data_IF_069164198022
#
_entry.id   IF_069164198022
#
_cell.length_a   1.000
_cell.length_b   1.000
_cell.length_c   1.000
_cell.angle_alpha   90.00
_cell.angle_beta   90.00
_cell.angle_gamma   90.00
#
_symmetry.space_group_name_H-M   'P 1'
#
loop_
_entity.id
_entity.type
_entity.pdbx_description
1 polymer ?
#
# COMPACT_ATOMS: atom_id res chain seq x y z
N UNK A 1 3.68 29.00 14.58
CA UNK A 1 2.36 29.28 13.25
C UNK A 1 1.66 27.53 12.43
N UNK A 2 0.87 27.29 11.97
CA UNK A 2 1.10 25.52 11.69
C UNK A 2 0.90 26.09 10.14
N UNK A 3 2.09 25.69 9.22
CA UNK A 3 2.25 26.14 8.00
C UNK A 3 1.09 25.09 6.89
N UNK A 4 0.44 25.53 6.60
CA UNK A 4 -0.67 24.54 5.61
C UNK A 4 0.27 23.99 4.65
N UNK A 5 -0.29 22.87 4.75
CA UNK A 5 0.03 21.99 3.52
C UNK A 5 -0.01 22.43 1.66
N UNK A 6 0.78 21.94 0.89
CA UNK A 6 0.64 23.02 -0.21
C UNK A 6 -1.25 22.90 -0.54
N UNK A 7 -1.57 23.34 -1.46
CA UNK A 7 -2.63 23.00 -1.98
C UNK A 7 -3.11 21.71 -2.80
N UNK A 8 -2.24 21.51 -3.44
CA UNK A 8 -1.94 20.29 -4.91
C UNK A 8 -2.27 18.96 -4.23
N UNK A 9 -1.34 18.79 -2.56
CA UNK A 9 -0.83 17.79 -2.00
C UNK A 9 -2.87 16.99 -1.35
N UNK A 10 -3.13 18.69 -0.44
CA UNK A 10 -4.53 18.31 -0.30
C UNK A 10 -5.06 18.04 -1.61
N UNK A 11 -5.43 18.84 -2.68
CA UNK A 11 -6.72 18.42 -3.55
C UNK A 11 -6.34 16.65 -3.97
N UNK A 12 -4.65 16.04 -4.30
CA UNK A 12 -4.81 15.18 -4.73
C UNK A 12 -5.19 13.85 -3.18
N UNK A 13 -4.97 14.26 -2.13
CA UNK A 13 -5.25 13.39 -1.38
C UNK A 13 -7.15 13.46 -1.01
N UNK A 14 -7.62 14.32 -1.10
CA UNK A 14 -8.86 14.65 -1.18
C UNK A 14 -9.51 13.39 -2.58
N UNK A 15 -8.92 13.69 -3.39
CA UNK A 15 -9.23 12.86 -5.22
C UNK A 15 -9.46 11.69 -4.60
N UNK A 16 -8.56 11.29 -4.11
CA UNK A 16 -8.05 9.44 -3.71
C UNK A 16 -8.61 8.87 -2.59
N UNK A 17 -9.23 9.59 -1.87
CA UNK A 17 -9.88 9.79 -0.48
C UNK A 17 -11.68 9.55 -0.97
N UNK A 18 -11.93 10.35 -1.78
CA UNK A 18 -13.13 10.48 -2.29
C UNK A 18 -13.71 9.11 -4.13
N UNK A 19 -12.57 9.08 -4.46
CA UNK A 19 -12.62 8.04 -4.91
C UNK A 19 -13.15 6.51 -4.67
N UNK A 20 -11.97 6.14 -3.33
CA UNK A 20 -12.38 5.38 -2.83
C UNK A 20 -13.52 5.47 -1.68
N UNK A 21 -13.71 5.99 -1.02
CA UNK A 21 -15.47 6.25 -0.40
C UNK A 21 -16.40 6.16 -1.49
N UNK A 22 -16.46 6.59 -2.88
CA UNK A 22 -17.58 6.16 -3.62
C UNK A 22 -17.60 4.39 -3.98
N UNK A 23 -15.92 3.82 -4.10
CA UNK A 23 -16.22 2.42 -4.16
C UNK A 23 -16.73 1.49 -2.90
N UNK A 24 -16.35 1.90 -2.03
CA UNK A 24 -16.77 1.35 -0.42
C UNK A 24 -17.65 1.84 -0.64
N UNK A 25 -19.05 2.73 -0.78
CA UNK A 25 -20.39 3.40 -0.77
C UNK A 25 -21.00 1.89 -1.79
N UNK A 26 -20.93 2.17 -3.31
CA UNK A 26 -21.11 0.84 -3.79
C UNK A 26 -21.26 -0.38 -3.56
N UNK A 27 -20.49 -0.87 -2.63
CA UNK A 27 -20.25 -1.89 -1.91
C UNK A 27 -21.48 -2.22 -0.79
N UNK A 28 -21.46 -0.89 -0.54
CA UNK A 28 -22.16 -1.05 1.27
C UNK A 28 -23.69 -0.94 0.54
N UNK A 29 -23.79 -0.71 -0.48
CA UNK A 29 -25.34 -0.25 -0.76
C UNK A 29 -25.56 -1.51 -1.84
N UNK A 30 -25.12 -2.34 -2.32
CA UNK A 30 -24.94 -3.95 -3.00
C UNK A 30 -25.76 -2.87 -4.60
N UNK A 31 -24.67 -1.90 -4.94
CA UNK A 31 -24.48 -1.19 -6.22
C UNK A 31 -24.11 -2.29 -7.50
N UNK A 32 -24.80 -3.16 -7.68
CA UNK A 32 -24.45 -4.67 -8.67
C UNK A 32 -24.51 -3.82 -10.63
N UNK A 33 -24.74 -2.48 -10.89
CA UNK A 33 -24.60 -1.72 -11.91
C UNK A 33 -23.22 -1.85 -12.19
N UNK A 34 -22.46 -1.85 -10.96
CA UNK A 34 -20.88 -1.59 -10.87
C UNK A 34 -20.31 -3.56 -11.18
N UNK A 35 -19.10 -3.21 -12.03
CA UNK A 35 -18.69 -4.89 -12.41
C UNK A 35 -17.91 -5.05 -11.27
N UNK A 36 -17.33 -5.00 -10.85
CA UNK A 36 -16.62 -5.22 -9.38
C UNK A 36 -17.33 -5.53 -7.86
N UNK A 37 -18.43 -4.70 -7.89
CA UNK A 37 -19.02 -4.82 -6.91
C UNK A 37 -20.16 -6.50 -7.34
N UNK A 38 -20.64 -6.40 -8.22
CA UNK A 38 -21.13 -7.71 -8.87
C UNK A 38 -20.57 -9.26 -8.66
N UNK A 39 -19.01 -8.92 -8.81
CA UNK A 39 -18.27 -9.99 -8.69
C UNK A 39 -17.88 -10.37 -7.41
N UNK A 40 -17.53 -9.29 -6.51
CA UNK A 40 -17.12 -9.61 -5.71
C UNK A 40 -17.93 -9.49 -3.84
N UNK A 41 -19.89 -9.29 -4.26
CA UNK A 41 -20.19 -9.12 -2.95
C UNK A 41 -21.88 -9.41 -2.94
N UNK A 42 -22.51 -9.46 -2.30
CA UNK A 42 -24.02 -9.76 -2.12
C UNK A 42 -24.66 -9.64 -1.51
N UNK A 43 -26.16 -9.29 -1.87
CA UNK A 43 -26.93 -8.24 -0.62
C UNK A 43 -26.93 -8.92 0.77
N UNK A 44 -26.97 -10.36 0.76
CA UNK A 44 -27.19 -10.81 1.94
C UNK A 44 -26.10 -11.07 3.04
N UNK A 45 -24.65 -10.31 2.81
CA UNK A 45 -23.83 -10.23 3.25
C UNK A 45 -23.46 -9.56 4.08
N UNK A 46 -23.12 -9.83 5.67
CA UNK A 46 -22.49 -9.05 6.45
C UNK A 46 -21.79 -7.32 6.37
N UNK A 47 -22.20 -6.25 6.87
CA UNK A 47 -22.02 -4.95 6.51
C UNK A 47 -20.06 -5.12 6.59
N UNK A 48 -19.05 -5.55 7.60
CA UNK A 48 -18.07 -6.05 7.94
C UNK A 48 -17.21 -6.42 6.33
N UNK A 49 -17.77 -7.21 5.50
CA UNK A 49 -17.57 -8.18 3.96
C UNK A 49 -17.75 -7.79 3.39
N UNK A 50 -18.84 -6.81 3.20
CA UNK A 50 -19.39 -5.58 2.36
C UNK A 50 -17.89 -4.82 2.02
N UNK A 51 -17.67 -4.11 3.50
CA UNK A 51 -16.59 -2.87 3.66
C UNK A 51 -15.18 -3.54 3.34
N UNK A 52 -15.23 -5.12 3.33
CA UNK A 52 -13.45 -6.04 3.44
C UNK A 52 -13.82 -6.35 2.02
N UNK A 53 -15.07 -6.65 1.74
CA UNK A 53 -14.92 -7.11 -0.15
C UNK A 53 -14.28 -5.74 -1.04
N UNK A 54 -14.40 -4.18 -0.59
CA UNK A 54 -13.12 -3.65 -1.31
C UNK A 54 -12.24 -3.61 -1.98
N UNK A 55 -11.59 -4.30 -0.63
CA UNK A 55 -10.28 -4.91 -0.79
C UNK A 55 -9.57 -6.36 -1.07
N UNK A 56 -10.73 -6.82 -1.10
CA UNK A 56 -10.55 -8.35 -1.10
C UNK A 56 -10.38 -8.62 -2.33
N UNK A 57 -10.31 -7.83 -3.63
CA UNK A 57 -10.46 -8.40 -5.20
C UNK A 57 -8.63 -7.16 -5.85
N UNK A 58 -8.48 -7.80 -7.18
CA UNK A 58 -7.51 -7.07 -7.80
C UNK A 58 -7.49 -5.35 -7.60
N UNK A 59 -8.89 -5.21 -7.67
CA UNK A 59 -9.01 -3.59 -8.72
C UNK A 59 -9.32 -3.08 -7.67
N UNK A 60 -10.00 -2.81 -6.95
CA UNK A 60 -10.15 -2.50 -5.02
C UNK A 60 -9.07 -2.47 -4.39
N UNK A 61 -8.23 -3.12 -4.12
CA UNK A 61 -7.10 -3.34 -3.99
C UNK A 61 -5.88 -2.51 -4.41
N UNK A 62 -5.74 -2.44 -5.64
CA UNK A 62 -5.15 -1.15 -6.06
C UNK A 62 -5.46 -0.07 -5.71
N UNK A 63 -6.66 0.39 -5.60
CA UNK A 63 -7.43 1.51 -5.12
C UNK A 63 -7.11 2.00 -3.80
N UNK A 64 -7.13 1.03 -3.37
CA UNK A 64 -6.93 0.88 -1.66
C UNK A 64 -5.49 1.30 -1.68
N UNK A 65 -4.35 0.83 -2.60
CA UNK A 65 -2.66 1.21 -2.74
C UNK A 65 -2.61 2.66 -2.88
N UNK A 66 -3.39 2.92 -4.06
CA UNK A 66 -3.55 4.48 -4.19
C UNK A 66 -3.62 5.41 -2.87
N UNK A 67 -4.74 4.66 -2.49
CA UNK A 67 -5.49 5.64 -1.69
C UNK A 67 -4.50 5.94 0.18
N UNK A 68 -3.60 4.57 0.15
CA UNK A 68 -2.68 4.37 1.49
C UNK A 68 -1.52 5.36 0.50
N UNK A 69 -1.25 5.62 -0.13
CA UNK A 69 -0.07 6.59 -0.78
C UNK A 69 -0.21 7.55 -1.02
N UNK A 70 -1.47 8.53 -1.10
CA UNK A 70 -2.08 9.67 -0.99
C UNK A 70 -2.52 10.22 0.46
N UNK A 71 -2.46 8.83 1.44
CA UNK A 71 -2.27 9.30 3.33
C UNK A 71 -1.21 9.26 3.80
N UNK A 72 -0.27 8.76 3.00
CA UNK A 72 1.42 8.99 3.90
C UNK A 72 1.51 10.11 2.86
N UNK A 73 1.70 10.90 1.60
CA UNK A 73 1.86 12.04 1.24
C UNK A 73 0.86 12.95 1.63
N UNK A 74 -0.18 12.99 2.07
CA UNK A 74 -0.58 13.79 3.15
C UNK A 74 -0.02 13.64 4.53
N UNK A 75 0.54 12.98 5.18
CA UNK A 75 0.56 12.77 6.51
C UNK A 75 2.10 13.56 6.54
N UNK A 76 3.22 13.32 5.31
CA UNK A 76 4.58 13.87 5.33
C UNK A 76 4.82 15.25 4.69
N UNK A 77 3.81 15.63 4.23
CA UNK A 77 3.06 17.23 4.10
C UNK A 77 2.98 17.79 5.47
N UNK A 78 3.16 17.09 6.70
CA UNK A 78 3.55 18.02 8.09
C UNK A 78 4.68 17.40 8.88
N UNK A 79 5.59 17.21 8.05
CA UNK A 79 6.72 16.87 8.78
C UNK A 79 7.64 18.17 8.89
N UNK A 80 7.80 18.33 10.08
CA UNK A 80 8.56 19.41 10.64
C UNK A 80 10.28 19.83 10.67
N UNK A 81 10.92 20.66 10.53
CA UNK A 81 12.21 20.65 10.77
C UNK A 81 12.99 20.18 9.39
N UNK A 82 13.02 20.36 8.34
CA UNK A 82 13.03 19.69 7.07
C UNK A 82 13.04 21.21 5.95
N UNK A 83 13.98 21.48 4.65
CA UNK A 83 13.93 22.07 4.15
C UNK A 83 12.82 22.14 3.19
N UNK A 84 12.21 23.75 3.27
CA UNK A 84 10.69 23.47 2.20
C UNK A 84 11.26 22.79 0.64
N UNK A 85 12.28 23.53 0.21
CA UNK A 85 12.74 22.40 -1.12
C UNK A 85 12.95 20.92 -0.85
N UNK A 86 12.90 20.22 -0.37
CA UNK A 86 13.26 18.75 0.03
C UNK A 86 12.18 18.45 0.32
N UNK A 87 11.08 19.00 0.96
CA UNK A 87 9.80 18.79 1.24
C UNK A 87 9.11 18.24 -0.13
N UNK A 88 9.39 19.50 -1.18
CA UNK A 88 8.65 19.92 -2.18
C UNK A 88 8.93 18.92 -3.01
N UNK A 89 9.90 18.72 -2.80
CA UNK A 89 10.74 17.67 -3.90
C UNK A 89 10.39 16.21 -3.61
N UNK A 90 10.18 15.80 -2.32
CA UNK A 90 9.71 14.43 -1.99
C UNK A 90 8.35 14.43 -2.61
N UNK A 91 7.86 15.24 -1.78
CA UNK A 91 6.16 15.28 -2.69
C UNK A 91 5.83 15.36 -4.44
N UNK A 92 6.93 15.92 -5.50
CA UNK A 92 6.67 15.82 -6.32
C UNK A 92 7.05 14.39 -6.91
N UNK A 93 7.63 13.94 -6.36
CA UNK A 93 8.22 12.05 -6.67
C UNK A 93 6.82 11.38 -6.20
N UNK A 94 6.21 11.47 -5.13
CA UNK A 94 4.85 10.74 -4.67
C UNK A 94 4.31 11.40 -5.52
N UNK A 95 4.12 12.28 -5.95
CA UNK A 95 2.81 12.88 -6.98
C UNK A 95 3.06 12.10 -8.32
N UNK A 96 4.17 12.04 -8.78
CA UNK A 96 4.55 11.15 -10.14
C UNK A 96 4.38 9.72 -9.43
N UNK A 97 4.53 8.97 -8.37
CA UNK A 97 4.22 7.86 -8.59
C UNK A 97 2.37 7.67 -8.48
N UNK A 98 1.67 8.70 -8.04
CA UNK A 98 0.33 8.49 -7.79
C UNK A 98 0.05 8.89 -9.11
N UNK A 99 0.32 9.25 -10.39
CA UNK A 99 -0.15 9.48 -11.77
C UNK A 99 0.44 7.78 -12.59
N UNK A 100 1.70 7.63 -12.08
CA UNK A 100 1.71 6.30 -12.23
C UNK A 100 0.53 4.84 -12.30
N UNK A 101 0.59 4.96 -10.95
CA UNK A 101 -0.64 4.34 -10.51
C UNK A 101 -2.04 4.80 -11.13
N UNK A 102 -2.07 5.71 -10.81
CA UNK A 102 -3.06 6.31 -11.82
C UNK A 102 -3.94 5.67 -12.67
N UNK A 103 -2.90 5.87 -13.48
CA UNK A 103 -2.46 5.62 -15.40
C UNK A 103 -2.86 3.42 -15.38
N UNK A 104 -2.16 3.34 -14.51
CA UNK A 104 -2.50 1.63 -13.85
C UNK A 104 -3.65 1.53 -13.67
N UNK A 105 -4.75 2.24 -13.06
CA UNK A 105 -5.74 1.70 -12.38
C UNK A 105 -6.48 1.92 -13.57
N UNK A 106 -6.96 3.20 -13.75
CA UNK A 106 -7.36 3.41 -15.46
C UNK A 106 -7.20 2.73 -16.45
N UNK A 107 -5.98 1.91 -16.99
CA UNK A 107 -6.13 1.42 -17.91
C UNK A 107 -6.02 -0.43 -17.70
N UNK A 108 -5.80 -0.79 -16.72
CA UNK A 108 -5.41 -1.99 -16.33
C UNK A 108 -6.57 -2.66 -15.04
N UNK A 109 -7.14 -2.28 -14.73
CA UNK A 109 -7.81 -2.50 -12.97
C UNK A 109 -8.95 -1.38 -12.44
N UNK A 110 -9.43 -0.82 -13.51
CA UNK A 110 -10.58 -0.01 -13.10
C UNK A 110 -11.67 -0.41 -11.99
N UNK A 111 -12.03 -0.03 -11.18
CA UNK A 111 -12.85 -0.58 -10.48
C UNK A 111 -14.06 -0.12 -10.99
N UNK A 112 -14.28 1.04 -11.53
CA UNK A 112 -15.66 1.61 -11.68
C UNK A 112 -15.81 1.06 -13.40
N UNK A 113 -16.04 -0.08 -13.47
CA UNK A 113 -16.51 -0.79 -14.93
C UNK A 113 -18.04 -1.16 -14.53
N UNK A 114 -18.84 -0.85 -15.84
CA UNK A 114 -20.47 -0.78 -15.57
C UNK A 114 -20.75 -2.22 -15.97
N UNK A 115 -21.67 -2.74 -15.53
CA UNK A 115 -22.30 -4.40 -15.99
C UNK A 115 -22.97 -4.06 -17.15
N UNK A 116 -22.86 -4.38 -18.42
CA UNK A 116 -23.39 -5.07 -19.60
C UNK A 116 -25.06 -5.14 -19.35
N UNK A 117 -25.17 -5.61 -18.47
CA UNK A 117 -26.10 -6.68 -18.42
C UNK A 117 -27.11 -6.43 -16.82
N UNK A 118 -27.99 -5.66 -16.95
CA UNK A 118 -29.19 -5.87 -15.53
C UNK A 118 -29.04 -7.20 -14.86
N UNK A 119 -28.20 -6.65 -13.52
CA UNK A 119 -27.98 -8.25 -12.42
C UNK A 119 -29.14 -7.55 -11.30
N UNK A 120 -29.73 -8.61 -10.96
CA UNK A 120 -30.68 -8.17 -9.44
C UNK A 120 -29.52 -8.62 -8.46
N UNK A 121 -28.42 -9.66 -8.69
CA UNK A 121 -27.59 -9.83 -7.20
C UNK A 121 -26.38 -10.29 -7.96
N UNK A 122 -25.43 -9.98 -7.03
CA UNK A 122 -23.94 -10.29 -7.08
C UNK A 122 -23.65 -11.72 -6.81
N UNK A 123 -22.25 -11.98 -7.35
CA UNK A 123 -21.96 -13.40 -7.23
C UNK A 123 -20.79 -14.04 -5.70
N UNK A 124 -20.95 -13.04 -4.73
CA UNK A 124 -20.67 -13.20 -3.80
C UNK A 124 -18.78 -12.81 -3.54
N UNK A 125 -18.40 -13.07 -2.24
CA UNK A 125 -17.05 -13.38 -2.09
C UNK A 125 -16.40 -14.88 -1.69
N UNK A 126 -15.37 -14.92 -2.03
CA UNK A 126 -15.20 -16.29 -1.32
C UNK A 126 -15.58 -16.31 0.00
N UNK A 127 -15.73 -17.68 0.25
CA UNK A 127 -16.29 -17.37 1.90
C UNK A 127 -14.90 -17.32 2.52
N UNK A 128 -13.73 -18.00 1.96
CA UNK A 128 -12.47 -17.86 2.92
C UNK A 128 -12.17 -16.56 3.24
N UNK A 129 -12.62 -15.69 2.38
CA UNK A 129 -12.11 -14.20 2.46
C UNK A 129 -13.30 -14.17 3.14
N UNK A 130 -14.05 -14.67 3.74
CA UNK A 130 -15.22 -13.88 4.84
C UNK A 130 -15.08 -13.94 6.30
N UNK A 131 -13.43 -13.42 6.70
CA UNK A 131 -12.77 -13.75 7.70
C UNK A 131 -12.69 -12.45 8.66
N UNK A 132 -12.68 -11.66 9.66
CA UNK A 132 -12.03 -10.53 10.15
C UNK A 132 -10.68 -10.52 10.03
N UNK A 133 -9.99 -11.40 10.30
CA UNK A 133 -8.14 -11.74 10.35
C UNK A 133 -7.92 -11.16 8.84
N UNK A 134 -8.65 -11.41 7.98
CA UNK A 134 -8.50 -10.96 6.38
C UNK A 134 -9.26 -9.98 6.34
N UNK A 135 -10.12 -9.55 6.93
CA UNK A 135 -10.81 -7.76 6.50
C UNK A 135 -9.53 -7.23 7.17
N UNK A 136 -8.57 -6.76 7.86
CA UNK A 136 -7.72 -6.09 8.95
C UNK A 136 -6.45 -6.14 7.86
N UNK A 137 -6.16 -7.80 8.05
CA UNK A 137 -4.92 -7.88 7.52
C UNK A 137 -3.84 -7.10 6.01
N UNK A 138 -4.95 -7.24 4.87
CA UNK A 138 -4.14 -6.40 3.60
C UNK A 138 -4.39 -5.06 4.39
N UNK A 139 -5.19 -3.90 4.42
CA UNK A 139 -4.76 -2.68 4.91
C UNK A 139 -3.61 -2.27 6.13
N UNK A 140 -3.46 -3.29 6.45
CA UNK A 140 -2.08 -3.24 7.61
C UNK A 140 -1.16 -3.58 6.58
N UNK A 141 -0.94 -4.72 6.14
CA UNK A 141 0.06 -4.86 4.64
C UNK A 141 0.61 -3.86 3.98
N UNK A 142 -0.78 -3.17 3.48
CA UNK A 142 0.00 -2.10 2.29
C UNK A 142 0.67 -1.08 2.60
N UNK A 143 0.21 -0.90 4.15
CA UNK A 143 0.26 0.32 4.61
C UNK A 143 2.10 0.30 4.45
N UNK A 144 2.48 -0.50 5.05
CA UNK A 144 3.79 -1.57 5.27
C UNK A 144 4.24 -0.95 3.57
N UNK A 145 3.68 -2.12 2.74
CA UNK A 145 4.22 -2.10 1.54
C UNK A 145 4.69 -0.40 1.23
N UNK A 146 3.29 0.20 0.70
CA UNK A 146 3.08 1.51 0.37
C UNK A 146 3.65 2.50 1.32
N UNK A 147 4.23 2.50 2.64
CA UNK A 147 4.57 3.62 3.08
C UNK A 147 6.65 3.35 2.66
N UNK A 148 7.17 2.11 2.29
CA UNK A 148 8.53 2.49 1.42
C UNK A 148 8.64 3.32 0.51
N UNK A 149 7.20 3.80 -0.42
CA UNK A 149 7.05 4.96 -1.09
C UNK A 149 7.63 6.35 -0.83
N UNK A 150 7.50 6.68 0.20
CA UNK A 150 7.99 7.68 1.67
C UNK A 150 9.55 7.82 1.66
N UNK A 151 9.68 6.48 2.00
CA UNK A 151 11.33 6.35 1.99
C UNK A 151 11.73 6.43 0.68
N UNK A 152 11.58 5.39 -0.67
CA UNK A 152 12.25 6.15 -1.48
C UNK A 152 11.99 7.07 -2.19
N UNK A 153 11.47 8.43 -1.75
CA UNK A 153 11.33 9.97 -2.21
C UNK A 153 11.70 10.37 -1.42
N UNK A 154 12.05 10.30 -0.32
CA UNK A 154 13.35 10.81 0.67
C UNK A 154 14.28 10.64 -0.22
N UNK A 155 14.86 9.25 -0.07
CA UNK A 155 15.61 8.91 -0.53
C UNK A 155 16.64 9.62 -2.08
N UNK A 156 15.80 9.65 -2.61
CA UNK A 156 15.77 10.30 -4.33
C UNK A 156 16.09 11.91 -4.20
N UNK A 157 14.95 12.63 -3.24
CA UNK A 157 15.15 14.04 -3.20
C UNK A 157 16.69 14.08 -2.40
N UNK A 158 17.25 13.52 -1.54
CA UNK A 158 18.15 13.52 -1.28
C UNK A 158 19.47 13.19 -1.69
N UNK A 159 19.14 12.79 -2.89
CA UNK A 159 20.08 12.37 -3.86
C UNK A 159 20.54 13.95 -4.86
N UNK A 160 19.10 14.38 -5.24
CA UNK A 160 19.32 15.67 -5.88
C UNK A 160 19.83 16.89 -5.13
N UNK A 161 19.62 16.93 -4.19
CA UNK A 161 19.99 18.07 -2.95
C UNK A 161 20.85 17.81 -2.72
N UNK A 162 22.08 18.12 -1.92
CA UNK A 162 23.21 18.66 -1.28
C UNK A 162 22.75 18.59 -0.32
N UNK A 163 22.03 18.49 0.40
CA UNK A 163 21.51 19.10 1.74
C UNK A 163 22.21 17.92 2.82
N UNK A 164 21.84 18.59 4.10
CA UNK A 164 22.88 17.97 5.02
C UNK A 164 22.02 17.05 5.53
N UNK A 165 22.60 16.17 6.55
CA UNK A 165 22.27 15.15 6.86
C UNK A 165 20.53 14.70 7.37
N UNK A 166 20.35 16.11 7.65
CA UNK A 166 18.64 15.82 7.85
C UNK A 166 17.65 15.08 7.50
N UNK A 167 17.76 14.79 5.91
CA UNK A 167 16.79 13.46 5.37
C UNK A 167 16.83 12.32 5.96
N UNK A 168 18.20 12.22 6.75
CA UNK A 168 18.42 10.76 7.33
C UNK A 168 17.79 10.55 8.50
N UNK A 169 17.61 11.57 9.15
CA UNK A 169 16.48 11.01 10.29
C UNK A 169 14.71 11.14 10.00
N UNK A 170 14.55 11.90 8.67
CA UNK A 170 13.24 11.47 8.32
C UNK A 170 12.81 10.37 7.91
N UNK A 171 14.39 10.01 6.65
CA UNK A 171 13.98 8.57 6.60
C UNK A 171 14.18 7.58 7.33
N UNK A 172 14.95 7.23 8.59
CA UNK A 172 14.96 6.81 9.34
C UNK A 172 12.87 6.71 10.19
N UNK A 173 12.37 8.03 10.64
CA UNK A 173 11.04 7.38 10.83
C UNK A 173 10.22 6.96 10.04
N UNK A 174 10.28 7.29 8.93
CA UNK A 174 9.71 6.70 8.00
C UNK A 174 9.40 5.42 7.42
N UNK A 175 10.92 4.98 7.47
CA UNK A 175 11.31 3.36 7.76
C UNK A 175 10.50 2.71 8.88
N UNK A 176 10.81 2.92 10.06
CA UNK A 176 10.53 2.45 10.51
C UNK A 176 8.91 2.46 11.13
N UNK A 177 8.08 3.65 10.62
CA UNK A 177 6.32 3.41 10.27
C UNK A 177 6.62 2.41 9.37
N UNK A 178 6.63 2.38 8.00
CA UNK A 178 7.04 1.20 7.00
C UNK A 178 6.90 -0.01 7.71
N UNK A 179 8.22 0.13 8.17
CA UNK A 179 8.72 -1.71 8.71
C UNK A 179 7.51 -2.03 9.62
N UNK A 180 7.19 -1.23 10.76
CA UNK A 180 6.59 -1.95 11.59
C UNK A 180 4.93 -2.19 11.48
N UNK A 181 4.38 -1.70 10.43
CA UNK A 181 3.25 -1.78 9.56
C UNK A 181 3.25 -3.28 8.52
N UNK A 182 4.73 -3.09 8.38
CA UNK A 182 5.06 -4.32 7.19
C UNK A 182 5.03 -5.77 8.33
N UNK A 183 5.78 -5.54 9.38
CA UNK A 183 6.01 -6.77 10.40
C UNK A 183 4.57 -7.27 10.87
N UNK A 184 3.19 -6.42 11.40
CA UNK A 184 2.36 -6.21 11.75
C UNK A 184 1.75 -6.41 10.42
N UNK A 185 1.37 -6.69 9.19
CA UNK A 185 1.06 -6.72 8.10
C UNK A 185 1.03 -8.58 8.21
N UNK A 186 2.58 -8.93 8.32
CA UNK A 186 2.86 -10.68 7.80
C UNK A 186 2.37 -10.80 9.37
N UNK A 187 2.89 -10.70 10.28
CA UNK A 187 2.03 -11.47 11.31
C UNK A 187 0.66 -11.62 11.48
N UNK A 188 -0.05 -10.64 11.27
CA UNK A 188 -1.73 -10.82 11.23
C UNK A 188 -2.23 -11.73 9.68
N UNK A 189 -1.41 -11.50 8.64
CA UNK A 189 -1.76 -12.76 7.48
C UNK A 189 -1.57 -13.97 8.01
N UNK A 190 -0.05 -14.54 8.67
CA UNK A 190 0.29 -16.09 9.19
C UNK A 190 -0.49 -15.88 9.73
N UNK A 191 -1.22 -15.44 11.17
CA UNK A 191 -2.12 -15.63 12.19
C UNK A 191 -3.15 -16.54 11.24
N UNK A 192 -3.67 -15.12 10.32
CA UNK A 192 -5.04 -15.66 9.49
C UNK A 192 -4.74 -16.98 8.69
N UNK A 193 -3.51 -17.21 7.96
CA UNK A 193 -3.61 -18.54 7.03
C UNK A 193 -3.51 -19.70 8.09
N UNK A 194 -2.65 -19.26 9.57
CA UNK A 194 -2.58 -20.60 10.32
C UNK A 194 -3.78 -21.26 10.79
N UNK A 195 -5.27 -20.45 10.46
CA UNK A 195 -6.48 -21.51 11.20
C UNK A 195 -7.52 -21.16 10.43
N UNK A 196 -7.11 -20.21 9.30
CA UNK A 196 -8.16 -21.06 8.18
C UNK A 196 -7.70 -21.19 6.98
N UNK A 197 -6.50 -21.83 6.94
CA UNK A 197 -6.35 -22.47 5.67
C UNK A 197 -5.60 -23.94 6.02
N UNK A 198 -5.97 -23.90 7.31
CA UNK A 198 -5.27 -25.44 8.06
C UNK A 198 -4.32 -26.15 7.57
N UNK A 199 -3.00 -24.99 7.08
CA UNK A 199 -1.85 -25.75 6.82
C UNK A 199 -0.65 -26.29 8.04
N UNK A 200 -1.46 -25.98 9.23
CA UNK A 200 -0.99 -26.94 10.26
C UNK A 200 0.37 -26.25 10.88
N UNK A 201 0.87 -25.20 10.17
CA UNK A 201 1.52 -24.13 10.83
C UNK A 201 1.90 -22.95 10.54
N UNK A 202 2.60 -21.97 11.28
CA UNK A 202 2.45 -20.30 11.30
C UNK A 202 2.95 -19.85 10.79
N UNK A 203 4.57 -20.87 9.84
CA UNK A 203 4.97 -20.25 8.26
C UNK A 203 4.89 -21.31 7.44
N UNK A 204 4.79 -20.92 6.42
CA UNK A 204 4.70 -22.02 5.16
C UNK A 204 5.43 -22.14 3.63
N UNK A 205 6.43 -20.93 3.68
CA UNK A 205 7.12 -20.82 2.52
C UNK A 205 6.33 -20.84 1.21
N UNK A 206 5.33 -20.34 1.11
CA UNK A 206 4.36 -19.84 0.09
C UNK A 206 4.67 -19.27 -0.47
N UNK A 207 4.79 -18.68 -2.15
CA UNK A 207 5.04 -17.37 -2.65
C UNK A 207 4.40 -16.26 -2.23
N UNK A 208 2.80 -16.13 -1.55
CA UNK A 208 2.96 -14.62 -1.12
C UNK A 208 3.50 -14.66 0.64
N UNK A 209 3.40 -15.37 1.21
CA UNK A 209 4.52 -15.26 2.42
C UNK A 209 6.17 -14.55 1.87
N UNK A 210 6.47 -15.53 0.91
CA UNK A 210 7.84 -14.89 0.61
C UNK A 210 8.02 -13.82 -0.13
N UNK A 211 6.88 -13.59 -0.95
CA UNK A 211 7.13 -12.72 -1.69
C UNK A 211 6.77 -10.82 -0.50
N UNK A 212 6.27 -10.99 0.65
CA UNK A 212 5.85 -10.04 2.01
C UNK A 212 7.52 -10.54 2.82
N UNK A 213 8.08 -10.99 2.60
CA UNK A 213 9.28 -11.51 3.80
C UNK A 213 10.35 -10.52 2.70
N UNK A 214 11.14 -10.24 1.46
CA UNK A 214 11.63 -9.91 0.81
C UNK A 214 11.66 -8.07 0.95
N UNK A 215 11.29 -7.41 1.08
CA UNK A 215 11.26 -5.82 1.90
C UNK A 215 11.14 -5.69 2.97
N UNK A 216 10.58 -6.70 3.57
CA UNK A 216 10.66 -6.75 5.53
C UNK A 216 12.17 -7.13 5.56
N UNK A 217 13.17 -8.04 4.82
CA UNK A 217 14.06 -7.81 5.70
C UNK A 217 15.45 -6.88 4.80
N UNK A 218 14.83 -6.53 3.55
CA UNK A 218 15.36 -5.06 3.16
C UNK A 218 15.05 -3.98 4.20
N UNK A 219 13.84 -3.78 4.58
CA UNK A 219 13.38 -2.75 5.74
C UNK A 219 13.88 -2.93 6.62
N UNK A 220 14.65 -4.39 7.37
CA UNK A 220 15.58 -4.36 8.52
C UNK A 220 17.02 -4.12 8.16
N UNK A 221 17.58 -4.35 6.54
CA UNK A 221 18.86 -3.70 7.12
C UNK A 221 18.95 -2.39 6.73
N UNK A 222 18.10 -1.52 5.79
CA UNK A 222 17.64 -0.28 5.75
C UNK A 222 17.41 0.55 6.91
N UNK A 223 16.40 -0.04 8.20
CA UNK A 223 16.51 0.57 9.50
C UNK A 223 17.74 0.38 10.52
N UNK A 224 18.40 -0.89 10.50
CA UNK A 224 19.77 -0.69 10.80
C UNK A 224 21.02 -0.15 10.35
N UNK A 225 21.00 0.34 8.56
CA UNK A 225 21.59 1.45 8.58
C UNK A 225 21.35 2.95 8.73
N UNK A 226 20.05 2.69 8.69
CA UNK A 226 19.82 4.47 9.53
C UNK A 226 19.72 4.68 10.78
N UNK A 227 20.27 3.55 11.63
CA UNK A 227 20.76 3.42 12.69
C UNK A 227 22.15 3.59 13.41
N UNK A 228 22.74 3.52 12.58
CA UNK A 228 24.37 3.60 12.23
C UNK A 228 25.01 4.46 11.82
N UNK A 229 24.40 5.30 10.89
CA UNK A 229 24.96 6.51 10.19
C UNK A 229 25.80 7.43 10.52
N UNK A 230 26.74 7.61 10.80
CA UNK A 230 27.55 8.84 11.23
C UNK A 230 28.32 9.70 10.60
N UNK A 231 27.54 9.91 9.20
CA UNK A 231 28.27 10.97 8.58
C UNK A 231 28.90 10.12 7.34
N UNK A 232 29.52 8.72 7.72
CA UNK A 232 30.15 8.27 6.11
C UNK A 232 29.30 8.37 5.25
N UNK A 233 29.87 8.67 3.93
CA UNK A 233 29.56 8.75 2.59
C UNK A 233 29.16 7.01 2.03
N UNK A 234 29.97 6.33 2.34
CA UNK A 234 29.83 5.32 1.92
C UNK A 234 28.08 4.24 2.43
N UNK A 235 27.91 4.95 3.57
CA UNK A 235 26.83 4.29 3.98
C UNK A 235 25.27 4.86 3.76
N UNK A 236 25.85 6.40 3.47
CA UNK A 236 24.64 7.05 2.82
C UNK A 236 24.01 6.89 0.96
N UNK A 237 25.38 6.34 0.75
CA UNK A 237 25.43 5.67 -0.72
C UNK A 237 24.18 4.48 -0.46
N UNK A 238 24.69 3.22 0.49
CA UNK A 238 24.21 2.21 0.68
C UNK A 238 22.52 2.29 1.33
N UNK A 239 22.08 3.34 1.74
CA UNK A 239 20.83 3.70 2.79
C UNK A 239 19.73 4.03 1.76
N UNK A 240 20.34 4.71 0.40
CA UNK A 240 20.15 5.07 -1.00
C UNK A 240 19.81 3.52 -1.87
N UNK A 241 20.66 3.14 -1.89
CA UNK A 241 20.17 2.11 -2.31
C UNK A 241 19.23 1.09 -1.85
N UNK A 242 19.47 0.95 -0.98
CA UNK A 242 18.19 -0.03 -0.12
C UNK A 242 16.94 0.67 0.37
N UNK A 243 16.73 1.74 -0.03
CA UNK A 243 15.24 2.41 -0.15
C UNK A 243 15.03 2.07 -0.76
N UNK A 244 15.48 2.40 -2.58
CA UNK A 244 15.65 1.84 -3.47
C UNK A 244 14.68 0.25 -3.72
N UNK A 245 15.47 -0.59 -3.04
CA UNK A 245 15.08 -1.58 -2.97
C UNK A 245 14.16 -2.33 -2.24
N UNK A 246 13.95 -1.22 -1.17
CA UNK A 246 12.59 -2.23 -0.49
C UNK A 246 10.99 -1.51 -1.15
N UNK A 247 11.48 -0.30 -2.02
CA UNK A 247 9.96 0.05 -2.50
C UNK A 247 10.07 -0.97 -4.05
N UNK A 248 11.02 -1.15 -4.94
CA UNK A 248 11.12 -1.81 -5.69
C UNK A 248 10.54 -3.70 -5.68
N UNK A 249 11.25 -3.67 -4.46
CA UNK A 249 10.35 -5.27 -4.17
C UNK A 249 8.94 -5.23 -3.75
N UNK A 250 8.54 -4.19 -2.79
CA UNK A 250 7.43 -4.00 -2.48
C UNK A 250 6.17 -3.95 -3.86
N UNK A 251 6.80 -3.08 -5.33
CA UNK A 251 5.88 -3.10 -6.15
C UNK A 251 5.75 -4.54 -6.85
N UNK A 252 7.16 -4.95 -7.33
CA UNK A 252 7.66 -6.10 -7.47
C UNK A 252 6.52 -7.52 -7.03
N UNK A 253 6.82 -7.84 -5.63
CA UNK A 253 6.07 -8.29 -4.90
C UNK A 253 4.26 -8.46 -5.27
N UNK A 254 3.55 -7.10 -5.11
CA UNK A 254 2.44 -6.45 -5.35
C UNK A 254 2.15 -7.11 -7.10
N UNK A 255 3.26 -7.00 -8.24
CA UNK A 255 2.82 -7.43 -9.30
C UNK A 255 2.72 -8.86 -9.21
N UNK A 256 3.65 -9.89 -8.79
CA UNK A 256 3.69 -10.95 -8.66
C UNK A 256 2.41 -11.86 -8.26
N UNK A 257 1.84 -11.54 -7.27
CA UNK A 257 0.56 -11.48 -6.52
C UNK A 257 -0.33 -11.09 -7.74
N UNK A 258 -0.52 -9.98 -8.43
CA UNK A 258 -1.86 -9.68 -8.98
C UNK A 258 -1.92 -10.24 -10.68
N UNK A 259 -0.45 -10.35 -11.26
CA UNK A 259 -0.12 -11.06 -12.23
C UNK A 259 -1.06 -12.12 -12.87
N UNK A 260 -1.80 -12.98 -11.47
CA UNK A 260 -2.10 -14.32 -11.87
C UNK A 260 -0.84 -15.50 -12.26
N UNK A 261 0.19 -14.73 -12.51
CA UNK A 261 1.77 -15.89 -12.73
C UNK A 261 1.89 -16.65 -11.57
N UNK A 262 1.41 -16.53 -10.47
CA UNK A 262 1.84 -17.32 -9.14
C UNK A 262 0.05 -17.60 -9.25
N UNK A 263 -0.43 -18.56 -10.05
CA UNK A 263 -1.81 -19.15 -9.64
C UNK A 263 -2.06 -19.51 -8.57
N UNK A 264 -2.78 -18.65 -7.74
CA UNK A 264 -3.74 -18.77 -6.85
C UNK A 264 -4.16 -19.85 -6.29
N UNK A 265 -3.84 -20.86 -7.03
CA UNK A 265 -4.99 -22.54 -7.02
C UNK A 265 -4.88 -22.87 -5.71
N UNK A 266 -4.43 -22.37 -4.66
CA UNK A 266 -4.33 -22.38 -3.32
C UNK A 266 -4.65 -21.53 -2.48
N UNK A 267 -5.88 -20.50 -2.82
CA UNK A 267 -6.71 -19.96 -2.03
C UNK A 267 -8.12 -19.68 -2.83
#
# INVERSE_FOLDING_TARGET
MIRRPPRSTHCISSAASDVYKRQMYAYVVSDFSNYNVFQNSHSNKPLIYKISGTWGNHEGSMLLWLSILSIFSFFFSFTKNIEDNFQKLTLIIQAFLHILFGLFIVFTSNPFLVNSILVNEGLGLNPILQDPGLAVHPPILYAGYVGYSIVFSIAIAGLFQNTDDEWLYVAKKWSLISWTFLTGGIALGSYWAYYELGWGGWWFWDPVENISLMPWIAGLALVHSLMMVRGEQAIKKWIVFLSILCFSLSVFGTFLVRSGILSLIHI
#
